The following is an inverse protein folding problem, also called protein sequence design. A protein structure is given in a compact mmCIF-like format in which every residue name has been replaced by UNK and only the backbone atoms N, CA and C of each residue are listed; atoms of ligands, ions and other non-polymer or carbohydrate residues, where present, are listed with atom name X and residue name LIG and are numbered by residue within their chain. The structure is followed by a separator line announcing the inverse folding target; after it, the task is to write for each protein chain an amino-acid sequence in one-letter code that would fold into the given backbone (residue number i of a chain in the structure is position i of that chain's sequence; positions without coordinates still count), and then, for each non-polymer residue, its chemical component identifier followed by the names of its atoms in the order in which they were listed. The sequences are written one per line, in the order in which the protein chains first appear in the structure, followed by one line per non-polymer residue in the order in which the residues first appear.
data_IF_771643020052
#
_entry.id   IF_771643020052
#
_cell.length_a   1.000
_cell.length_b   1.000
_cell.length_c   1.000
_cell.angle_alpha   90.00
_cell.angle_beta   90.00
_cell.angle_gamma   90.00
#
_symmetry.space_group_name_H-M   'P 1'
#
loop_
_entity.id
_entity.type
_entity.pdbx_description
1 polymer ?
#
# COMPACT_ATOMS: atom_id res chain seq x y z
N UNK A 1 -11.37 87.93 31.20
CA UNK A 1 -10.55 86.91 31.46
C UNK A 1 -10.77 85.89 30.58
N UNK A 2 -9.94 86.03 29.47
CA UNK A 2 -10.49 85.18 27.81
C UNK A 2 -10.00 83.53 27.75
N UNK A 3 -11.32 82.62 27.58
CA UNK A 3 -10.77 81.78 27.81
C UNK A 3 -10.35 81.09 26.33
N UNK A 4 -9.35 80.79 26.24
CA UNK A 4 -9.25 80.08 24.40
C UNK A 4 -8.79 78.79 24.65
N UNK A 5 -10.19 78.07 23.52
CA UNK A 5 -9.91 76.41 23.66
C UNK A 5 -9.37 75.86 22.37
N UNK A 6 -8.31 74.77 22.31
CA UNK A 6 -7.61 74.16 21.08
C UNK A 6 -8.68 73.42 20.83
N UNK A 7 -8.66 73.65 19.65
CA UNK A 7 -9.32 72.52 18.93
C UNK A 7 -8.65 71.69 17.93
N UNK A 8 -8.42 69.89 18.70
CA UNK A 8 -7.55 69.19 18.46
C UNK A 8 -8.29 68.59 16.76
N UNK A 9 -7.14 68.51 15.71
CA UNK A 9 -7.74 68.00 14.57
C UNK A 9 -7.27 66.23 14.33
N UNK A 10 -7.76 65.70 14.89
CA UNK A 10 -7.42 64.18 14.45
C UNK A 10 -7.57 64.39 13.06
N UNK A 11 -6.63 63.72 12.24
CA UNK A 11 -6.62 63.32 11.33
C UNK A 11 -7.02 62.11 10.96
N UNK A 12 -8.45 61.48 10.76
CA UNK A 12 -9.17 60.46 10.68
C UNK A 12 -9.13 59.74 9.22
N UNK A 13 -7.85 59.06 8.51
CA UNK A 13 -7.67 58.66 7.39
C UNK A 13 -9.12 57.54 7.59
N UNK A 14 -9.71 57.36 6.16
CA UNK A 14 -10.49 56.61 5.85
C UNK A 14 -9.93 55.43 5.66
N UNK A 15 -10.76 53.91 6.53
CA UNK A 15 -10.07 52.83 6.03
C UNK A 15 -9.98 52.36 4.83
N UNK A 16 -9.19 52.18 3.92
CA UNK A 16 -9.46 51.90 2.08
C UNK A 16 -8.67 50.43 2.80
N UNK A 17 -10.22 49.54 2.40
CA UNK A 17 -10.05 48.11 2.59
C UNK A 17 -9.56 47.80 0.61
N UNK A 18 -8.39 47.51 0.63
CA UNK A 18 -7.80 47.29 -0.43
C UNK A 18 -7.77 45.55 -1.24
N UNK A 19 -9.14 45.60 -1.69
CA UNK A 19 -8.89 44.16 -1.78
C UNK A 19 -8.61 43.72 -3.23
N UNK A 20 -7.38 43.48 -3.52
CA UNK A 20 -6.80 44.14 -4.99
C UNK A 20 -7.01 42.66 -5.48
N UNK A 21 -7.26 41.71 -4.82
CA UNK A 21 -7.18 40.10 -5.45
C UNK A 21 -8.55 39.68 -5.56
N UNK A 22 -9.69 40.47 -5.31
CA UNK A 22 -11.10 40.23 -5.27
C UNK A 22 -11.75 39.14 -4.70
N UNK A 23 -10.84 38.76 -3.70
CA UNK A 23 -11.39 37.66 -2.43
C UNK A 23 -11.71 38.45 -1.54
N UNK A 24 -12.62 37.40 -0.98
CA UNK A 24 -13.41 38.09 0.36
C UNK A 24 -13.28 38.25 1.86
N UNK A 25 -11.67 37.81 1.87
CA UNK A 25 -11.41 37.64 3.01
C UNK A 25 -11.22 36.73 4.02
N UNK A 26 -12.80 35.37 3.38
CA UNK A 26 -12.96 34.38 3.66
C UNK A 26 -12.69 33.15 2.91
N UNK A 27 -11.75 31.86 3.23
CA UNK A 27 -11.51 31.27 2.66
C UNK A 27 -12.11 30.39 1.93
N UNK A 28 -13.23 30.15 2.93
CA UNK A 28 -14.52 29.35 2.56
C UNK A 28 -15.26 29.36 1.42
N UNK A 29 -15.75 31.33 1.63
CA UNK A 29 -16.42 32.31 0.83
C UNK A 29 -16.31 32.06 -1.01
N UNK A 30 -15.10 32.53 -0.83
CA UNK A 30 -13.72 32.60 -1.67
C UNK A 30 -13.95 30.98 -2.48
N UNK A 31 -13.53 29.78 -1.95
CA UNK A 31 -13.61 28.66 -2.09
C UNK A 31 -14.84 28.11 -3.36
N UNK A 32 -15.72 28.18 -2.70
CA UNK A 32 -17.42 28.17 -3.54
C UNK A 32 -17.50 28.98 -4.49
N UNK A 33 -17.12 30.63 -4.15
CA UNK A 33 -17.22 31.18 -5.43
C UNK A 33 -15.77 31.33 -6.72
N UNK A 34 -14.92 30.47 -6.30
CA UNK A 34 -13.51 30.16 -7.16
C UNK A 34 -14.29 29.28 -8.66
N UNK A 35 -15.57 28.83 -8.49
CA UNK A 35 -16.15 27.96 -9.85
C UNK A 35 -15.27 26.75 -9.78
N UNK A 36 -14.50 26.48 -9.16
CA UNK A 36 -13.94 24.74 -9.47
C UNK A 36 -14.59 23.83 -9.76
N UNK A 37 -14.89 23.29 -10.68
CA UNK A 37 -16.10 22.60 -10.73
C UNK A 37 -15.14 21.16 -11.16
N UNK A 38 -13.71 20.96 -11.01
CA UNK A 38 -12.93 20.01 -11.83
C UNK A 38 -12.16 19.43 -9.82
N UNK A 39 -12.64 18.12 -10.04
CA UNK A 39 -11.79 17.64 -8.85
C UNK A 39 -10.34 17.23 -8.98
N UNK A 40 -9.34 18.80 -8.49
CA UNK A 40 -8.33 18.19 -8.36
C UNK A 40 -7.63 17.22 -7.62
N UNK A 41 -6.45 16.67 -8.71
CA UNK A 41 -5.71 15.07 -8.05
C UNK A 41 -4.31 15.65 -7.81
N UNK A 42 -3.46 14.91 -7.05
CA UNK A 42 -2.16 15.13 -7.43
C UNK A 42 -1.21 15.42 -8.60
N UNK A 43 -1.80 15.22 -9.82
CA UNK A 43 -1.24 14.92 -11.05
C UNK A 43 -1.22 16.62 -11.31
N UNK A 44 -2.46 17.07 -10.98
CA UNK A 44 -2.93 18.70 -11.43
C UNK A 44 -1.88 19.73 -10.89
N UNK A 45 -1.11 19.32 -9.70
CA UNK A 45 0.22 19.76 -8.88
C UNK A 45 1.50 19.34 -9.12
N UNK A 46 1.49 18.88 -10.06
CA UNK A 46 2.68 18.10 -10.15
C UNK A 46 3.32 17.10 -8.78
N UNK A 47 2.67 16.73 -8.04
CA UNK A 47 2.61 15.88 -7.40
C UNK A 47 2.64 14.54 -7.77
N UNK A 48 3.83 13.66 -7.34
CA UNK A 48 3.39 12.33 -7.81
C UNK A 48 2.56 11.38 -7.35
N UNK A 49 1.74 10.92 -8.12
CA UNK A 49 0.62 10.15 -7.88
C UNK A 49 0.70 9.21 -7.84
N UNK A 50 -0.42 8.03 -7.32
CA UNK A 50 -0.73 6.55 -7.96
C UNK A 50 -1.37 6.90 -8.65
N UNK A 51 -1.30 6.16 -10.23
CA UNK A 51 -2.44 6.52 -11.55
C UNK A 51 -3.07 5.33 -11.92
N UNK A 52 -2.68 3.84 -10.20
CA UNK A 52 -2.81 2.71 -11.04
C UNK A 52 -4.44 2.84 -10.49
N UNK A 53 -5.62 1.22 -10.44
CA UNK A 53 -6.18 1.44 -9.94
C UNK A 53 -6.00 0.63 -8.14
N UNK A 54 -6.66 0.84 -7.45
CA UNK A 54 -6.07 0.73 -5.92
C UNK A 54 -6.33 -0.49 -5.58
N UNK A 55 -5.33 -1.52 -5.49
CA UNK A 55 -5.59 -2.33 -4.79
C UNK A 55 -6.78 -2.61 -3.19
N UNK A 56 -7.35 -3.71 -3.43
CA UNK A 56 -8.01 -3.81 -1.99
C UNK A 56 -7.19 -3.62 -1.05
N UNK A 57 -7.16 -3.02 0.10
CA UNK A 57 -6.26 -3.11 1.75
C UNK A 57 -6.65 -4.44 2.07
N UNK A 58 -5.98 -5.53 2.31
CA UNK A 58 -6.07 -6.52 3.19
C UNK A 58 -5.82 -6.03 4.60
N UNK A 59 -6.54 -6.27 5.68
CA UNK A 59 -6.08 -5.93 7.20
C UNK A 59 -5.91 -7.48 7.67
N UNK A 60 -4.75 -7.18 8.50
CA UNK A 60 -4.06 -8.49 9.14
C UNK A 60 -5.03 -8.73 10.31
N UNK A 61 -4.90 -9.41 11.10
CA UNK A 61 -5.24 -10.42 12.52
C UNK A 61 -5.56 -9.38 13.48
N UNK A 62 -4.39 -8.72 13.59
CA UNK A 62 -4.51 -7.82 14.49
C UNK A 62 -4.67 -6.19 14.57
N UNK A 63 -5.19 -5.79 13.06
CA UNK A 63 -5.93 -4.47 12.53
C UNK A 63 -7.56 -5.13 12.82
N UNK A 64 -7.81 -6.55 12.76
CA UNK A 64 -9.20 -6.82 12.72
C UNK A 64 -9.77 -6.61 13.97
N UNK A 65 -8.72 -7.50 14.77
CA UNK A 65 -9.26 -7.36 16.03
C UNK A 65 -9.21 -6.13 16.63
N UNK A 66 -8.40 -5.14 16.98
CA UNK A 66 -8.16 -3.72 17.09
C UNK A 66 -9.09 -3.15 16.31
N UNK A 67 -9.79 -3.24 15.30
CA UNK A 67 -10.90 -2.46 14.96
C UNK A 67 -12.40 -2.98 15.35
N UNK A 68 -12.59 -3.93 15.51
CA UNK A 68 -13.34 -4.93 16.12
C UNK A 68 -13.82 -4.60 17.70
N UNK A 69 -12.78 -4.08 18.60
CA UNK A 69 -12.41 -3.66 19.96
C UNK A 69 -13.03 -2.10 20.09
N UNK A 70 -12.32 -1.47 18.76
CA UNK A 70 -12.74 -0.12 19.13
C UNK A 70 -13.91 0.52 18.13
N UNK A 71 -14.72 -0.91 17.71
CA UNK A 71 -16.21 -0.35 16.73
C UNK A 71 -17.24 0.50 18.29
N UNK A 72 -17.32 0.17 19.04
CA UNK A 72 -18.24 1.59 19.99
C UNK A 72 -17.86 2.70 20.36
N UNK A 73 -16.67 2.91 20.06
CA UNK A 73 -15.71 4.42 20.10
C UNK A 73 -15.56 5.41 18.51
N UNK A 74 -16.11 4.14 17.64
CA UNK A 74 -16.08 4.99 16.13
C UNK A 74 -17.00 5.05 15.85
N UNK A 75 -17.91 5.43 16.46
CA UNK A 75 -19.64 6.14 16.62
C UNK A 75 -20.34 5.23 15.08
N UNK A 76 -19.98 3.64 14.50
CA UNK A 76 -20.55 3.37 13.37
C UNK A 76 -19.80 1.62 12.91
N UNK A 77 -21.13 0.74 12.83
CA UNK A 77 -20.82 -0.43 12.33
C UNK A 77 -20.70 -0.71 10.61
N UNK A 78 -19.09 -0.83 10.60
CA UNK A 78 -18.81 -1.10 9.24
C UNK A 78 -19.21 -2.58 8.61
N UNK A 79 -20.34 -2.12 7.44
CA UNK A 79 -20.84 -4.11 7.72
C UNK A 79 -20.51 -4.64 6.67
N UNK A 80 -19.32 -3.90 5.66
CA UNK A 80 -18.12 -4.51 4.96
C UNK A 80 -17.49 -4.94 5.28
N UNK A 81 -16.71 -4.42 6.54
CA UNK A 81 -15.76 -4.75 7.58
C UNK A 81 -16.28 -6.28 8.35
N UNK A 82 -17.54 -6.44 9.00
CA UNK A 82 -17.86 -7.21 9.84
C UNK A 82 -18.30 -8.72 8.86
N UNK A 83 -18.46 -7.97 7.75
CA UNK A 83 -18.42 -9.75 6.63
C UNK A 83 -17.31 -10.00 6.26
N UNK A 84 -16.44 -9.37 5.73
CA UNK A 84 -15.69 -9.97 5.41
C UNK A 84 -14.30 -10.28 6.94
N UNK A 85 -14.80 -9.81 8.19
CA UNK A 85 -14.01 -10.58 8.84
C UNK A 85 -14.97 -11.53 9.70
N UNK A 86 -16.25 -11.72 9.64
CA UNK A 86 -16.72 -12.91 9.93
C UNK A 86 -16.77 -14.42 8.99
N UNK A 87 -16.68 -13.80 7.81
CA UNK A 87 -16.77 -15.09 6.58
C UNK A 87 -15.39 -15.28 6.55
N UNK A 88 -14.13 -14.61 7.03
CA UNK A 88 -12.95 -15.69 7.03
C UNK A 88 -12.20 -14.75 5.24
N UNK A 89 -12.96 -13.63 4.64
CA UNK A 89 -12.29 -13.65 3.82
C UNK A 89 -11.14 -12.81 3.89
N UNK A 90 -10.90 -12.17 4.51
CA UNK A 90 -9.31 -11.06 4.73
C UNK A 90 -8.23 -12.90 4.81
N UNK A 91 -8.43 -14.01 5.76
CA UNK A 91 -7.61 -15.30 5.73
C UNK A 91 -7.14 -15.70 4.60
N UNK A 92 -8.50 -16.32 3.70
CA UNK A 92 -8.41 -16.81 2.24
C UNK A 92 -7.75 -15.27 1.65
N UNK A 93 -8.10 -14.05 1.36
CA UNK A 93 -7.34 -13.06 0.79
C UNK A 93 -5.89 -13.57 1.09
N UNK A 94 -5.10 -13.22 2.35
CA UNK A 94 -4.22 -13.47 2.66
C UNK A 94 -3.38 -14.56 2.27
N UNK A 95 -3.84 -15.82 2.00
CA UNK A 95 -3.62 -17.29 1.75
C UNK A 95 -3.32 -17.06 0.54
N UNK A 96 -4.45 -16.81 -0.60
CA UNK A 96 -4.47 -16.25 -1.75
C UNK A 96 -2.98 -15.85 -2.02
N UNK A 97 -2.83 -14.46 -1.46
CA UNK A 97 -1.33 -13.68 -2.24
C UNK A 97 -0.38 -14.47 -1.49
N UNK A 98 -0.22 -15.08 -0.79
CA UNK A 98 1.00 -16.18 -0.28
C UNK A 98 0.89 -17.43 -1.54
N UNK A 99 0.16 -17.73 -1.96
CA UNK A 99 -0.11 -18.45 -2.70
C UNK A 99 1.08 -18.28 -3.79
N UNK A 100 0.07 -16.95 -4.38
CA UNK A 100 0.34 -16.55 -5.83
C UNK A 100 2.20 -15.92 -5.86
N UNK A 101 2.32 -15.35 -4.40
CA UNK A 101 4.05 -14.95 -4.33
C UNK A 101 4.72 -16.74 -4.21
N UNK A 102 4.48 -17.44 -3.42
CA UNK A 102 5.03 -18.86 -3.69
C UNK A 102 5.52 -19.32 -5.17
N UNK A 103 4.40 -18.99 -6.08
CA UNK A 103 4.39 -19.79 -7.55
C UNK A 103 5.06 -18.69 -8.05
N UNK A 104 4.81 -17.81 -8.13
CA UNK A 104 5.81 -16.36 -8.56
C UNK A 104 7.59 -16.80 -8.45
N UNK A 105 7.70 -17.00 -7.04
CA UNK A 105 8.98 -17.09 -6.57
C UNK A 105 9.58 -18.35 -7.19
N UNK A 106 9.01 -19.40 -7.36
CA UNK A 106 9.15 -20.87 -7.87
C UNK A 106 9.42 -20.56 -9.47
N UNK A 107 8.61 -20.02 -10.02
CA UNK A 107 8.70 -19.67 -11.52
C UNK A 107 9.91 -18.93 -12.13
N UNK A 108 10.58 -17.71 -11.28
CA UNK A 108 11.73 -16.96 -10.64
C UNK A 108 12.72 -17.49 -10.59
N UNK A 109 12.83 -18.90 -9.87
CA UNK A 109 13.92 -19.56 -9.42
C UNK A 109 14.54 -20.74 -10.49
N UNK A 110 13.17 -21.13 -11.12
CA UNK A 110 13.03 -21.88 -12.16
C UNK A 110 13.78 -20.85 -13.33
N UNK A 111 13.51 -19.92 -13.72
CA UNK A 111 14.29 -19.18 -14.94
C UNK A 111 15.45 -19.09 -14.45
N UNK A 112 15.71 -18.59 -13.54
CA UNK A 112 16.90 -18.30 -13.11
C UNK A 112 18.18 -19.13 -13.44
N UNK A 113 17.78 -20.48 -12.96
CA UNK A 113 18.74 -21.73 -13.11
C UNK A 113 18.52 -22.24 -14.19
N UNK A 114 17.37 -22.37 -15.21
CA UNK A 114 16.82 -22.94 -16.17
C UNK A 114 16.70 -24.32 -15.94
N UNK A 115 15.69 -24.66 -16.69
CA UNK A 115 14.73 -26.14 -16.79
C UNK A 115 16.05 -27.39 -17.04
N UNK A 116 17.43 -26.88 -17.62
CA UNK A 116 18.57 -27.90 -17.66
C UNK A 116 19.19 -28.25 -16.76
N UNK A 117 19.27 -27.07 -15.80
CA UNK A 117 19.98 -27.51 -14.62
C UNK A 117 19.22 -28.63 -13.65
N UNK A 118 18.06 -28.34 -13.48
CA UNK A 118 17.08 -29.63 -12.88
C UNK A 118 17.29 -30.82 -13.59
N UNK A 119 17.10 -30.93 -15.05
CA UNK A 119 17.36 -32.42 -15.86
C UNK A 119 18.54 -32.86 -15.75
N UNK A 120 19.77 -31.87 -15.48
CA UNK A 120 20.98 -32.53 -15.57
C UNK A 120 21.16 -32.68 -14.18
N UNK A 121 21.21 -32.48 -12.96
CA UNK A 121 21.90 -32.60 -11.95
C UNK A 121 20.75 -33.59 -11.07
N UNK A 122 19.19 -33.66 -11.53
CA UNK A 122 18.06 -34.53 -10.52
C UNK A 122 17.38 -35.28 -11.21
N UNK A 123 17.78 -35.36 -12.43
CA UNK A 123 17.15 -35.99 -13.80
C UNK A 123 15.79 -35.80 -13.82
N UNK A 124 15.01 -34.93 -13.67
CA UNK A 124 13.93 -34.72 -13.41
C UNK A 124 13.28 -34.45 -14.42
N UNK A 125 12.08 -35.11 -15.10
CA UNK A 125 11.30 -34.61 -16.46
C UNK A 125 11.14 -33.34 -16.27
N UNK A 126 10.43 -32.43 -17.27
CA UNK A 126 10.47 -31.17 -17.17
C UNK A 126 9.15 -30.81 -16.98
N UNK A 127 7.96 -31.72 -16.47
CA UNK A 127 7.09 -31.84 -16.09
C UNK A 127 6.46 -31.65 -14.78
N UNK A 128 8.01 -32.52 -14.38
CA UNK A 128 8.07 -32.55 -12.42
C UNK A 128 8.97 -31.01 -11.74
N UNK A 129 9.61 -30.56 -12.81
CA UNK A 129 10.34 -29.58 -12.53
C UNK A 129 9.96 -28.28 -11.57
N UNK A 130 8.39 -27.72 -12.10
CA UNK A 130 7.55 -26.98 -11.24
C UNK A 130 7.25 -27.12 -10.29
N UNK A 131 6.48 -28.44 -9.57
CA UNK A 131 6.12 -29.34 -8.53
C UNK A 131 7.40 -29.66 -7.40
N UNK A 132 8.76 -30.00 -7.52
CA UNK A 132 10.01 -29.65 -6.87
C UNK A 132 10.38 -28.83 -6.82
N UNK A 133 10.63 -27.58 -7.71
CA UNK A 133 10.74 -26.33 -6.72
C UNK A 133 9.96 -26.14 -6.05
N UNK A 134 8.55 -25.76 -6.40
CA UNK A 134 7.18 -25.44 -5.62
C UNK A 134 7.62 -26.12 -3.71
N UNK A 135 7.39 -28.01 -3.98
CA UNK A 135 8.03 -28.39 -2.97
C UNK A 135 9.18 -27.82 -1.92
N UNK A 136 10.40 -27.28 -3.03
CA UNK A 136 11.78 -26.85 -2.02
C UNK A 136 11.19 -25.55 -1.72
N UNK A 137 10.61 -25.10 -2.11
CA UNK A 137 10.26 -23.48 -1.78
C UNK A 137 8.96 -23.11 -0.73
N UNK A 138 8.29 -24.69 0.05
CA UNK A 138 7.88 -24.86 0.85
C UNK A 138 8.53 -25.16 1.97
N UNK A 139 9.32 -25.99 1.92
CA UNK A 139 9.92 -26.67 2.99
C UNK A 139 11.59 -26.12 3.37
N UNK A 140 11.98 -25.25 2.57
CA UNK A 140 12.83 -24.54 3.09
C UNK A 140 12.77 -23.12 2.83
N UNK A 141 13.82 -22.26 2.99
CA UNK A 141 13.71 -20.71 3.72
C UNK A 141 14.13 -20.36 2.01
N UNK A 142 13.94 -20.80 0.70
CA UNK A 142 14.57 -20.82 -0.74
C UNK A 142 14.26 -19.14 -1.24
N UNK A 143 12.87 -18.45 -0.93
CA UNK A 143 12.93 -17.59 -1.79
C UNK A 143 13.91 -16.44 -0.57
N UNK A 144 13.71 -16.64 0.51
CA UNK A 144 14.93 -15.22 1.70
C UNK A 144 16.21 -15.48 0.72
N UNK A 145 16.78 -16.92 0.51
CA UNK A 145 18.03 -17.59 0.28
C UNK A 145 18.57 -16.84 -1.19
N UNK A 146 17.44 -16.95 -1.56
CA UNK A 146 17.23 -16.66 -3.25
C UNK A 146 17.39 -14.91 -3.72
N UNK A 147 16.37 -14.14 -2.95
CA UNK A 147 16.53 -13.31 -3.10
C UNK A 147 17.97 -11.90 -2.33
N UNK A 148 18.36 -12.64 -1.85
CA UNK A 148 19.74 -12.41 -0.88
C UNK A 148 20.99 -12.87 -1.62
N UNK A 149 20.72 -13.48 -2.96
CA UNK A 149 21.82 -13.55 -3.24
C UNK A 149 22.89 -15.33 -3.38
N UNK A 150 22.22 -15.75 -1.86
CA UNK A 150 22.67 -16.20 -1.73
C UNK A 150 22.39 -18.47 -2.37
N UNK A 151 22.69 -18.32 -3.52
CA UNK A 151 22.85 -19.09 -4.05
C UNK A 151 23.34 -20.68 -3.65
N UNK A 152 24.52 -20.37 -2.95
CA UNK A 152 25.22 -22.03 -2.22
C UNK A 152 24.33 -22.67 -1.75
N UNK A 153 23.19 -21.87 -0.25
CA UNK A 153 22.55 -22.29 -0.15
C UNK A 153 21.23 -22.73 -0.80
N UNK A 154 20.63 -21.75 -1.60
CA UNK A 154 19.59 -22.42 -2.66
C UNK A 154 20.12 -24.25 -3.02
N UNK A 155 21.06 -23.75 -3.38
CA UNK A 155 21.78 -25.42 -4.07
C UNK A 155 21.69 -26.31 -3.43
N UNK A 156 21.69 -26.27 -2.15
CA UNK A 156 22.06 -26.78 -0.84
C UNK A 156 20.81 -27.30 -0.42
N UNK A 157 19.89 -26.83 -0.73
CA UNK A 157 18.35 -26.80 -0.09
C UNK A 157 17.72 -27.47 -1.61
N UNK A 158 18.12 -27.21 -2.43
CA UNK A 158 17.28 -28.19 -3.62
C UNK A 158 17.62 -29.49 -3.37
N UNK A 159 19.15 -29.88 -3.07
CA UNK A 159 19.84 -31.06 -3.17
C UNK A 159 18.73 -31.92 -1.65
N UNK A 160 19.04 -31.24 -0.56
CA UNK A 160 18.08 -31.29 0.34
C UNK A 160 16.81 -31.98 0.12
N UNK A 161 15.62 -31.13 -0.67
CA UNK A 161 14.54 -31.49 -1.52
C UNK A 161 14.49 -32.62 -1.62
N UNK A 162 15.44 -32.95 -2.60
CA UNK A 162 15.41 -33.95 -3.68
C UNK A 162 15.97 -35.17 -2.66
N UNK A 163 16.65 -35.50 -1.89
CA UNK A 163 16.81 -36.81 -0.39
C UNK A 163 16.01 -36.61 -0.06
N UNK A 164 14.91 -35.80 0.63
CA UNK A 164 13.61 -36.25 1.01
C UNK A 164 12.51 -36.92 0.40
N UNK A 165 12.39 -36.38 -1.03
CA UNK A 165 11.31 -37.02 -2.08
C UNK A 165 11.67 -38.06 -2.20
N UNK A 166 13.06 -38.81 -2.34
CA UNK A 166 13.73 -39.92 -2.67
C UNK A 166 13.88 -41.09 -1.49
N UNK A 167 13.69 -40.82 -0.32
CA UNK A 167 13.65 -41.40 1.26
C UNK A 167 12.59 -41.67 1.26
#
# INVERSE_FOLDING_TARGET
MLNIYLDEYVNELDEVIVNSSGLSGNILDDLRNLGISKEYNFDDFGIPGFKGIRKERILSDKEVATRFLLMPLTGGMDIEFLYNAISGYYDLKRKEIEYKNQLYITDQIIIFYGKKYFIDEFSLDENKIHEFVSSAVQNYPLNQNFKAGNHSLVLEYLKKNFKRLNN
#
